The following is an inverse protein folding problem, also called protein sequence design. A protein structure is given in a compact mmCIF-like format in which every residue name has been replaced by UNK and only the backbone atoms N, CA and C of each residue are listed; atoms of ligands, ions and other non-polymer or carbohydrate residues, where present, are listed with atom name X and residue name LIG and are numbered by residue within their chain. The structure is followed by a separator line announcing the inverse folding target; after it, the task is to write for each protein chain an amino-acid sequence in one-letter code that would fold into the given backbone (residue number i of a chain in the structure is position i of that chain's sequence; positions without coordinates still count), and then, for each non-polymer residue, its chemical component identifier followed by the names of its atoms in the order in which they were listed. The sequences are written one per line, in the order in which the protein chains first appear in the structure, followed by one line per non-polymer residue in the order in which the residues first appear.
data_IF_032989450226
#
_entry.id   IF_032989450226
#
_cell.length_a   1.000
_cell.length_b   1.000
_cell.length_c   1.000
_cell.angle_alpha   90.00
_cell.angle_beta   90.00
_cell.angle_gamma   90.00
#
_symmetry.space_group_name_H-M   'P 1'
#
loop_
_entity.id
_entity.type
_entity.pdbx_description
1 polymer ?
#
# COMPACT_ATOMS: atom_id res chain seq x y z
N UNK A 1 -10.22 -49.91 4.89
CA UNK A 1 -10.56 -48.73 4.58
C UNK A 1 -9.42 -48.03 5.08
N UNK A 2 -8.71 -47.32 4.17
CA UNK A 2 -7.68 -46.72 4.54
C UNK A 2 -8.55 -44.97 4.75
N UNK A 3 -8.37 -44.50 5.85
CA UNK A 3 -8.72 -43.01 6.02
C UNK A 3 -8.05 -42.22 5.28
N UNK A 4 -8.35 -41.60 4.20
CA UNK A 4 -7.68 -40.35 3.12
C UNK A 4 -7.78 -39.15 4.30
N UNK A 5 -6.76 -39.05 5.07
CA UNK A 5 -6.46 -37.71 5.60
C UNK A 5 -6.35 -36.74 4.66
N UNK A 6 -7.46 -35.96 4.40
CA UNK A 6 -7.06 -34.43 3.02
C UNK A 6 -6.59 -33.38 4.00
N UNK A 7 -5.28 -34.10 3.97
CA UNK A 7 -4.90 -32.29 4.60
C UNK A 7 -5.01 -30.79 3.89
N UNK A 8 -6.12 -30.21 4.21
CA UNK A 8 -6.06 -29.19 3.41
C UNK A 8 -5.70 -28.11 4.32
N UNK A 9 -4.13 -27.73 4.13
CA UNK A 9 -3.28 -26.84 4.19
C UNK A 9 -2.84 -26.17 3.26
N UNK A 10 -3.36 -26.02 2.08
CA UNK A 10 -3.03 -24.99 1.10
C UNK A 10 -4.29 -23.69 1.71
N UNK A 11 -3.95 -23.20 2.65
CA UNK A 11 -4.21 -21.51 2.86
C UNK A 11 -3.55 -21.09 2.06
N UNK A 12 -4.15 -20.97 0.55
CA UNK A 12 -4.33 -19.62 -0.65
C UNK A 12 -3.92 -18.24 0.49
N UNK A 13 -3.62 -17.52 0.20
CA UNK A 13 -3.49 -15.97 1.37
C UNK A 13 -4.58 -15.23 0.04
N UNK A 14 -5.73 -15.41 0.47
CA UNK A 14 -6.76 -14.90 -0.79
C UNK A 14 -6.68 -13.25 -0.51
N UNK A 15 -6.53 -12.79 -1.97
CA UNK A 15 -5.80 -11.48 -1.71
C UNK A 15 -7.19 -10.66 -1.81
N UNK A 16 -7.74 -10.54 -0.94
CA UNK A 16 -8.78 -9.77 -0.53
C UNK A 16 -9.10 -8.19 -1.54
N UNK A 17 -10.04 -7.97 -1.74
CA UNK A 17 -10.68 -6.29 -2.45
C UNK A 17 -9.44 -5.35 -1.92
N UNK A 18 -9.59 -5.27 -0.33
CA UNK A 18 -8.49 -4.36 0.86
C UNK A 18 -6.90 -4.02 0.45
N UNK A 19 -6.76 -5.57 -0.32
CA UNK A 19 -5.41 -5.97 -0.42
C UNK A 19 -5.15 -4.73 -1.78
N UNK A 20 -5.96 -5.38 -2.41
CA UNK A 20 -5.67 -5.00 -4.07
C UNK A 20 -5.81 -3.12 -4.11
N UNK A 21 -6.64 -2.91 -3.36
CA UNK A 21 -7.13 -1.57 -3.40
C UNK A 21 -5.72 -0.28 -2.36
N UNK A 22 -5.62 -1.52 -1.62
CA UNK A 22 -4.08 -0.46 -0.70
C UNK A 22 -2.93 -0.50 -1.66
N UNK A 23 -2.67 -1.27 -2.23
CA UNK A 23 -1.48 -1.57 -3.48
C UNK A 23 -1.79 -0.44 -4.22
N UNK A 24 -2.89 -0.42 -4.86
CA UNK A 24 -3.40 0.30 -5.82
C UNK A 24 -3.43 2.07 -5.41
N UNK A 25 -3.51 2.23 -4.20
CA UNK A 25 -3.52 3.31 -3.60
C UNK A 25 -2.08 4.31 -3.09
N UNK A 26 -1.07 2.84 -3.17
CA UNK A 26 0.20 2.98 -2.76
C UNK A 26 0.98 3.42 -4.37
N UNK A 27 0.88 2.71 -5.38
CA UNK A 27 1.20 2.93 -6.46
C UNK A 27 0.79 4.45 -6.77
N UNK A 28 -0.36 4.76 -6.69
CA UNK A 28 -0.97 6.02 -6.96
C UNK A 28 -0.06 7.25 -6.51
N UNK A 29 0.05 7.16 -5.10
CA UNK A 29 0.90 7.70 -4.01
C UNK A 29 1.79 8.49 -5.17
N UNK A 30 2.92 7.25 -5.12
CA UNK A 30 4.02 7.17 -5.90
C UNK A 30 4.05 7.73 -6.57
N UNK A 31 3.37 7.83 -7.44
CA UNK A 31 3.25 8.25 -8.87
C UNK A 31 2.80 9.77 -9.09
N UNK A 32 1.65 10.28 -8.10
CA UNK A 32 1.70 11.83 -7.80
C UNK A 32 3.05 12.00 -7.16
N UNK A 33 3.41 11.67 -6.50
CA UNK A 33 4.50 12.10 -5.55
C UNK A 33 6.01 12.60 -6.62
N UNK A 34 5.83 11.53 -7.32
CA UNK A 34 6.85 11.54 -8.67
C UNK A 34 6.69 12.60 -9.38
N UNK A 35 5.53 12.60 -9.78
CA UNK A 35 4.94 13.99 -10.71
C UNK A 35 5.22 15.60 -10.51
N UNK A 36 4.73 15.25 -9.05
CA UNK A 36 4.82 17.04 -8.33
C UNK A 36 6.45 16.78 -8.12
N UNK A 37 7.28 15.53 -7.45
CA UNK A 37 8.74 16.41 -7.75
C UNK A 37 8.88 16.78 -9.55
N UNK A 38 8.93 16.48 -10.53
CA UNK A 38 9.30 16.87 -11.46
C UNK A 38 8.52 18.51 -11.59
N UNK A 39 7.82 18.57 -11.42
CA UNK A 39 6.86 19.68 -11.61
C UNK A 39 7.79 20.91 -10.59
N UNK A 40 8.31 20.51 -9.12
CA UNK A 40 8.73 21.53 -8.90
C UNK A 40 10.55 21.29 -9.13
N UNK A 41 10.46 20.38 -9.50
CA UNK A 41 11.84 21.07 -10.70
C UNK A 41 11.98 22.00 -11.38
N UNK A 42 10.84 21.70 -12.14
CA UNK A 42 11.03 21.90 -13.40
C UNK A 42 10.62 23.50 -13.10
N UNK A 43 9.88 23.79 -12.39
CA UNK A 43 9.89 25.46 -11.68
C UNK A 43 11.03 26.31 -10.90
N UNK A 44 11.56 25.19 -10.11
CA UNK A 44 13.09 26.03 -9.69
C UNK A 44 13.85 26.02 -11.03
N UNK A 45 14.39 25.32 -11.69
CA UNK A 45 14.88 25.65 -13.13
C UNK A 45 14.77 26.70 -14.15
N UNK A 46 13.42 26.75 -14.39
CA UNK A 46 12.70 27.91 -14.88
C UNK A 46 12.24 29.02 -14.39
N UNK A 47 12.06 29.39 -12.84
CA UNK A 47 11.91 30.69 -12.20
C UNK A 47 9.99 30.96 -11.99
N UNK A 48 9.62 29.61 -12.79
CA UNK A 48 7.97 29.96 -13.17
C UNK A 48 7.91 29.51 -11.80
N UNK A 49 6.49 30.03 -10.98
CA UNK A 49 5.91 30.45 -9.95
C UNK A 49 4.93 29.16 -9.92
N UNK A 50 4.84 28.08 -9.17
CA UNK A 50 4.02 26.92 -8.83
C UNK A 50 2.05 27.48 -8.73
N UNK A 51 1.68 26.55 -9.29
CA UNK A 51 0.00 26.99 -8.74
C UNK A 51 -0.14 26.55 -7.57
N UNK A 52 -1.15 26.94 -7.25
CA UNK A 52 -2.28 26.70 -6.13
C UNK A 52 -2.63 24.93 -6.08
N UNK A 53 -2.70 24.59 -7.23
CA UNK A 53 -3.13 23.25 -7.56
C UNK A 53 -2.22 21.68 -7.16
N UNK A 54 -0.48 23.01 -6.94
CA UNK A 54 -0.24 21.25 -6.99
C UNK A 54 0.52 21.02 -5.25
N UNK A 55 -0.51 22.36 -4.52
CA UNK A 55 -0.07 22.14 -2.75
C UNK A 55 -1.46 20.60 -2.49
N UNK A 56 -2.89 21.54 -3.49
CA UNK A 56 -3.91 20.21 -3.26
C UNK A 56 -3.41 18.75 -3.53
N UNK A 57 -2.63 18.60 -4.45
CA UNK A 57 -2.25 17.65 -5.59
C UNK A 57 -1.08 16.93 -4.25
N UNK A 58 -0.45 17.38 -3.31
CA UNK A 58 0.62 17.37 -2.78
C UNK A 58 -0.49 16.47 -1.44
N UNK A 59 -0.86 17.41 -0.85
CA UNK A 59 -2.30 17.26 -0.03
C UNK A 59 -2.29 16.09 -0.04
N UNK A 60 -3.26 15.55 -1.16
CA UNK A 60 -4.02 14.35 -1.64
C UNK A 60 -2.97 12.99 -1.97
N UNK A 61 -1.67 13.19 -2.26
CA UNK A 61 -1.14 12.06 -2.13
C UNK A 61 -0.74 12.16 -0.78
N UNK A 62 -0.17 12.74 0.23
CA UNK A 62 -0.07 12.26 1.62
C UNK A 62 -1.70 11.60 2.02
N UNK A 63 -2.60 11.78 1.83
CA UNK A 63 -3.53 11.15 2.45
C UNK A 63 -3.31 9.62 2.07
N UNK A 64 -3.65 10.05 0.53
CA UNK A 64 -3.71 8.37 0.10
C UNK A 64 -2.55 7.39 0.42
N UNK A 65 -1.39 8.00 0.53
CA UNK A 65 0.04 7.44 1.31
C UNK A 65 -0.58 6.93 3.14
N UNK A 66 -0.60 7.57 3.26
CA UNK A 66 -1.21 7.73 4.94
C UNK A 66 -2.17 6.31 5.05
N UNK A 67 -3.19 5.92 4.14
CA UNK A 67 -4.24 5.17 4.24
C UNK A 67 -3.37 3.96 3.89
N UNK A 68 -2.43 4.00 2.95
CA UNK A 68 -1.81 2.69 2.44
C UNK A 68 -0.96 2.56 3.75
N UNK A 69 0.00 3.21 4.44
CA UNK A 69 0.60 2.93 5.42
C UNK A 69 0.35 1.63 6.37
N UNK A 70 -1.24 2.91 6.96
CA UNK A 70 -2.00 1.88 8.14
C UNK A 70 -2.56 0.69 7.93
N UNK A 71 -2.69 0.37 6.19
CA UNK A 71 -3.11 -0.82 5.98
C UNK A 71 -2.16 -1.92 5.92
N UNK A 72 -0.91 -1.54 5.55
CA UNK A 72 0.53 -2.50 5.59
C UNK A 72 0.68 -2.80 7.07
N UNK A 73 0.39 -1.83 7.78
CA UNK A 73 1.05 -1.89 9.76
C UNK A 73 0.12 -2.59 9.74
N UNK A 74 -1.17 -3.20 9.24
CA UNK A 74 -2.29 -4.36 10.20
C UNK A 74 -2.07 -5.47 9.34
N UNK A 75 -2.11 -5.09 8.31
CA UNK A 75 -1.49 -6.49 7.52
C UNK A 75 0.18 -7.18 7.97
N UNK A 76 0.63 -6.51 8.31
CA UNK A 76 1.98 -6.72 8.60
C UNK A 76 1.79 -7.60 10.20
N UNK A 77 0.89 -6.77 11.28
CA UNK A 77 0.45 -7.58 12.09
C UNK A 77 -0.04 -9.11 12.29
N UNK A 78 -0.87 -8.86 11.25
CA UNK A 78 -1.65 -9.46 11.09
C UNK A 78 -1.02 -11.15 10.71
N UNK A 79 0.27 -11.27 9.84
CA UNK A 79 0.82 -12.09 9.67
C UNK A 79 1.74 -12.66 10.18
N UNK A 80 2.20 -11.51 11.65
CA UNK A 80 3.16 -11.97 12.56
C UNK A 80 2.35 -12.92 13.65
N UNK A 81 0.82 -12.28 13.79
CA UNK A 81 -0.04 -13.59 14.95
C UNK A 81 -0.12 -14.82 14.01
N UNK A 82 -0.30 -14.86 12.92
CA UNK A 82 -0.32 -16.41 12.13
C UNK A 82 1.01 -16.55 12.25
N UNK A 83 2.21 -16.08 12.24
CA UNK A 83 3.00 -17.13 12.51
C UNK A 83 3.51 -17.58 13.66
N UNK A 84 3.22 -16.79 14.60
CA UNK A 84 3.45 -17.05 16.06
C UNK A 84 2.43 -18.39 16.97
N UNK A 85 1.08 -18.51 16.47
CA UNK A 85 -0.03 -19.67 16.58
C UNK A 85 0.97 -21.01 15.65
N UNK A 86 1.25 -21.42 14.79
CA UNK A 86 1.98 -22.24 14.16
C UNK A 86 3.44 -22.44 14.71
N UNK A 87 3.75 -22.49 15.60
CA UNK A 87 4.89 -22.66 16.76
C UNK A 87 4.25 -23.28 18.06
N UNK A 88 2.96 -23.09 18.65
CA UNK A 88 2.09 -23.67 19.80
C UNK A 88 1.03 -24.86 19.28
N UNK A 89 1.15 -24.79 18.21
CA UNK A 89 0.20 -26.71 18.09
C UNK A 89 1.15 -27.80 17.74
#
# INVERSE_FOLDING_TARGET
MTNTVMNTNNKETKVTETKVCAILHSITTVLWLFNAGMVLSSSISSGEKIGWNFWSDIALAVVFGSCAVEYFLKWNKEKKVETTNTYIA
#
